data_IF_108633299014
#
_entry.id   IF_108633299014
#
_cell.length_a   1.000
_cell.length_b   1.000
_cell.length_c   1.000
_cell.angle_alpha   90.00
_cell.angle_beta   90.00
_cell.angle_gamma   90.00
#
_symmetry.space_group_name_H-M   'P 1'
#
loop_
_entity.id
_entity.type
_entity.pdbx_description
1 polymer ?
#
# COMPACT_ATOMS: atom_id res chain seq x y z
N UNK A 1 -7.56 -21.62 -23.53
CA UNK A 1 -7.02 -20.48 -22.80
C UNK A 1 -7.78 -19.50 -22.93
N UNK A 2 -9.20 -19.60 -23.13
CA UNK A 2 -10.24 -18.53 -23.03
C UNK A 2 -10.98 -17.83 -21.49
N UNK A 3 -10.94 -19.20 -20.87
CA UNK A 3 -11.16 -19.08 -19.26
C UNK A 3 -10.51 -18.15 -18.27
N UNK A 4 -9.53 -17.92 -18.74
CA UNK A 4 -8.50 -16.73 -18.22
C UNK A 4 -8.97 -15.10 -18.61
N UNK A 5 -9.65 -15.08 -19.91
CA UNK A 5 -10.29 -13.92 -20.77
C UNK A 5 -11.36 -12.70 -19.69
N UNK A 6 -12.77 -14.03 -19.08
CA UNK A 6 -13.72 -13.39 -18.61
C UNK A 6 -13.88 -13.42 -17.49
N UNK A 7 -13.19 -14.11 -16.23
CA UNK A 7 -13.45 -14.16 -14.82
C UNK A 7 -12.71 -13.53 -13.64
N UNK A 8 -11.96 -12.77 -14.37
CA UNK A 8 -10.11 -12.32 -13.31
C UNK A 8 -9.80 -10.64 -13.79
N UNK A 9 -10.27 -10.05 -13.68
CA UNK A 9 -9.10 -8.79 -13.64
C UNK A 9 -8.19 -8.90 -14.55
N UNK A 10 -7.47 -8.32 -15.27
CA UNK A 10 -6.39 -8.11 -16.16
C UNK A 10 -5.55 -8.28 -15.26
N UNK A 11 -4.28 -9.01 -15.77
CA UNK A 11 -3.30 -9.02 -14.85
C UNK A 11 -2.78 -7.56 -14.34
N UNK A 12 -2.33 -6.91 -15.44
CA UNK A 12 -2.43 -5.78 -15.39
C UNK A 12 -2.86 -5.14 -14.32
N UNK A 13 -4.29 -4.87 -14.37
CA UNK A 13 -5.41 -4.43 -13.02
C UNK A 13 -4.85 -4.70 -11.97
N UNK A 14 -4.62 -6.07 -11.80
CA UNK A 14 -4.73 -6.86 -10.98
C UNK A 14 -3.11 -6.51 -10.33
N UNK A 15 -2.19 -6.49 -11.04
CA UNK A 15 -0.87 -5.75 -10.87
C UNK A 15 -0.93 -4.38 -10.05
N UNK A 16 -1.60 -3.61 -11.03
CA UNK A 16 -1.64 -2.08 -10.54
C UNK A 16 -2.67 -2.08 -9.43
N UNK A 17 -3.65 -2.84 -9.10
CA UNK A 17 -4.27 -2.72 -7.60
C UNK A 17 -3.65 -2.93 -6.73
N UNK A 18 -2.37 -4.10 -6.69
CA UNK A 18 -1.68 -4.46 -5.62
C UNK A 18 -0.48 -3.57 -5.26
N UNK A 19 -0.43 -2.53 -6.21
CA UNK A 19 0.78 -1.51 -6.04
C UNK A 19 -0.63 -0.35 -5.42
N UNK A 20 -1.18 -0.21 -5.92
CA UNK A 20 -2.61 0.89 -5.12
C UNK A 20 -2.91 0.50 -3.85
N UNK A 21 -3.15 -0.88 -3.19
CA UNK A 21 -3.47 -1.12 -2.42
C UNK A 21 -2.51 -0.76 -1.34
N UNK A 22 -0.98 -0.48 -1.85
CA UNK A 22 -0.13 -0.34 -0.94
C UNK A 22 -0.06 1.30 -0.15
N UNK A 23 -1.00 2.21 -1.56
CA UNK A 23 -1.09 3.40 -0.83
C UNK A 23 -2.38 4.04 -0.33
N UNK A 24 -3.41 3.37 -0.84
CA UNK A 24 -5.11 4.13 -0.79
C UNK A 24 -5.91 2.44 -0.72
N UNK A 25 -6.84 3.04 0.43
CA UNK A 25 -7.46 1.79 0.83
C UNK A 25 -8.53 1.60 -0.54
N UNK A 26 -8.35 0.69 -1.24
CA UNK A 26 -8.93 -0.35 -2.26
C UNK A 26 -10.58 -0.33 -2.16
N UNK A 27 -11.83 -0.29 -2.62
CA UNK A 27 -13.23 -1.02 -1.96
C UNK A 27 -13.05 -2.30 -2.17
N UNK A 28 -13.48 -2.68 -1.17
CA UNK A 28 -13.80 -4.15 -0.75
C UNK A 28 -14.01 -5.43 -1.47
N UNK A 29 -15.04 -4.62 -2.95
CA UNK A 29 -14.85 -5.42 -4.09
C UNK A 29 -14.31 -5.63 -4.67
N UNK A 30 -13.56 -4.91 -5.08
CA UNK A 30 -12.06 -5.08 -5.58
C UNK A 30 -10.53 -5.43 -5.32
N UNK A 31 -10.75 -5.35 -4.07
CA UNK A 31 -9.62 -5.62 -2.74
C UNK A 31 -10.51 -7.49 -3.36
N UNK A 32 -11.66 -7.52 -2.90
CA UNK A 32 -11.45 -9.38 -2.91
C UNK A 32 -11.44 -10.25 -4.00
N UNK A 33 -12.15 -9.43 -5.43
CA UNK A 33 -11.74 -9.76 -6.50
C UNK A 33 -10.46 -10.21 -7.00
N UNK A 34 -9.28 -9.31 -6.32
CA UNK A 34 -7.98 -9.09 -6.66
C UNK A 34 -7.14 -10.44 -5.90
N UNK A 35 -7.45 -10.57 -4.60
CA UNK A 35 -7.44 -11.79 -3.67
C UNK A 35 -7.75 -12.81 -4.66
N UNK A 36 -8.86 -12.98 -4.98
CA UNK A 36 -9.44 -14.61 -5.91
C UNK A 36 -8.30 -14.61 -7.08
N UNK A 37 -8.09 -13.61 -7.56
CA UNK A 37 -7.20 -13.65 -9.13
C UNK A 37 -6.02 -13.82 -8.94
N UNK A 38 -4.88 -13.44 -7.55
CA UNK A 38 -3.51 -13.88 -6.85
C UNK A 38 -4.12 -15.38 -6.55
N UNK A 39 -5.03 -15.55 -6.76
CA UNK A 39 -5.39 -17.05 -5.61
C UNK A 39 -4.90 -18.20 -7.07
N UNK A 40 -5.53 -17.63 -7.95
CA UNK A 40 -5.41 -18.79 -8.98
C UNK A 40 -4.73 -18.35 -10.15
N UNK A 41 -3.48 -17.15 -9.72
CA UNK A 41 -2.78 -16.40 -11.46
C UNK A 41 -1.36 -17.12 -10.77
N UNK A 42 -0.61 -17.81 -10.86
CA UNK A 42 0.58 -17.68 -10.31
C UNK A 42 1.98 -16.30 -10.73
N UNK A 43 1.33 -15.68 -11.62
CA UNK A 43 2.61 -14.62 -12.06
C UNK A 43 1.97 -13.35 -10.78
N UNK A 44 0.63 -13.28 -10.89
CA UNK A 44 0.17 -11.94 -9.69
C UNK A 44 0.59 -12.81 -8.71
N UNK A 45 0.75 -13.52 -8.24
CA UNK A 45 1.05 -14.68 -7.06
C UNK A 45 2.73 -14.02 -6.76
N UNK A 46 3.00 -14.64 -7.47
CA UNK A 46 4.64 -14.44 -7.67
C UNK A 46 5.00 -13.11 -8.08
N UNK A 47 4.37 -11.95 -8.86
CA UNK A 47 4.35 -10.63 -8.73
C UNK A 47 3.69 -9.52 -7.01
N UNK A 48 3.03 -10.15 -6.73
CA UNK A 48 2.75 -9.41 -5.20
C UNK A 48 3.64 -10.18 -4.03
N UNK A 49 4.34 -11.20 -4.12
CA UNK A 49 5.59 -11.44 -3.00
C UNK A 49 6.83 -11.01 -3.40
N UNK A 50 7.13 -10.53 -4.84
CA UNK A 50 8.50 -9.57 -5.17
C UNK A 50 7.94 -7.92 -4.62
N UNK A 51 6.83 -7.62 -4.88
CA UNK A 51 6.24 -5.95 -4.38
C UNK A 51 6.66 -6.47 -2.91
N UNK A 52 5.79 -7.17 -2.18
CA UNK A 52 6.23 -6.83 -0.54
C UNK A 52 7.82 -6.50 -0.28
N UNK A 53 8.30 -7.75 -1.02
CA UNK A 53 10.00 -7.99 -0.50
C UNK A 53 10.74 -7.05 -0.71
N UNK A 54 9.78 -5.82 -2.02
CA UNK A 54 10.78 -4.55 -2.07
C UNK A 54 10.17 -3.90 -1.39
N UNK A 55 9.42 -3.67 -0.74
CA UNK A 55 9.03 -2.83 -0.01
C UNK A 55 9.46 -2.90 1.67
N UNK A 56 9.15 -3.88 1.90
CA UNK A 56 10.51 -4.93 2.86
C UNK A 56 11.65 -3.91 3.40
N UNK A 57 12.23 -4.06 1.91
CA UNK A 57 13.15 -3.79 1.38
C UNK A 57 13.45 -1.52 1.72
N UNK A 58 12.71 -1.52 1.02
CA UNK A 58 12.43 0.55 1.20
C UNK A 58 12.47 0.53 2.82
N UNK A 59 11.36 0.14 3.49
CA UNK A 59 10.69 0.03 5.11
C UNK A 59 11.94 -0.06 5.43
N UNK A 60 13.22 -1.09 5.11
CA UNK A 60 14.42 -1.47 6.26
C UNK A 60 15.29 -0.32 5.75
N UNK A 61 15.75 -0.18 4.82
CA UNK A 61 16.61 1.31 4.15
C UNK A 61 16.20 2.72 5.30
N UNK A 62 14.54 3.03 4.48
CA UNK A 62 14.31 4.10 4.79
C UNK A 62 14.09 4.37 6.71
N UNK A 63 13.31 3.40 7.24
CA UNK A 63 13.58 3.12 8.92
C UNK A 63 14.85 3.49 9.44
N UNK A 64 15.64 2.92 8.95
CA UNK A 64 17.31 3.36 9.49
C UNK A 64 17.44 4.76 9.13
N UNK A 65 16.87 5.19 8.24
CA UNK A 65 17.68 6.50 7.63
C UNK A 65 16.70 7.86 8.31
N UNK A 66 15.17 7.27 8.53
CA UNK A 66 14.52 8.71 9.13
C UNK A 66 14.66 7.96 10.40
N UNK A 67 15.01 7.44 10.89
CA UNK A 67 14.79 7.20 13.15
C UNK A 67 16.28 8.09 13.18
N UNK A 68 17.24 8.75 12.33
CA UNK A 68 18.03 9.94 12.46
C UNK A 68 17.27 11.14 12.35
N UNK A 69 15.88 11.48 12.26
CA UNK A 69 15.51 12.69 11.82
C UNK A 69 13.96 12.12 12.67
N UNK A 70 13.95 11.79 13.91
CA UNK A 70 13.06 12.45 14.98
C UNK A 70 13.60 14.09 14.81
N UNK A 71 13.67 14.75 14.63
CA UNK A 71 13.05 16.14 14.90
C UNK A 71 12.11 16.04 15.98
N UNK A 72 12.38 15.94 17.18
CA UNK A 72 11.10 16.78 17.72
C UNK A 72 10.18 17.90 17.74
N UNK A 73 8.97 17.67 17.28
CA UNK A 73 8.46 18.88 16.52
C UNK A 73 8.71 20.09 17.10
N UNK A 74 9.09 21.35 16.87
CA UNK A 74 8.70 22.65 17.96
C UNK A 74 8.17 23.08 18.18
N UNK A 75 8.17 22.87 19.92
CA UNK A 75 6.78 23.29 20.80
C UNK A 75 6.15 23.72 20.06
N UNK A 76 6.47 25.15 19.68
CA UNK A 76 5.53 26.62 19.08
C UNK A 76 4.16 25.52 18.49
N UNK A 77 5.01 24.39 17.50
CA UNK A 77 4.28 24.13 16.21
C UNK A 77 2.96 23.19 16.96
N UNK A 78 3.39 22.61 18.24
CA UNK A 78 2.65 21.52 19.31
C UNK A 78 1.34 22.23 19.84
N UNK A 79 1.91 23.73 20.39
CA UNK A 79 0.90 24.58 21.12
C UNK A 79 -0.01 25.36 20.05
N UNK A 80 0.73 25.88 18.95
CA UNK A 80 -0.47 26.15 17.81
C UNK A 80 -1.66 25.34 17.53
N UNK A 81 -0.99 24.19 17.37
CA UNK A 81 -2.27 22.61 16.79
C UNK A 81 -2.94 22.92 18.41
N UNK A 82 -2.94 22.64 19.27
CA UNK A 82 -3.59 22.66 20.64
C UNK A 82 -4.58 23.80 20.71
N UNK A 83 -4.41 25.18 20.44
CA UNK A 83 -4.79 25.91 20.60
C UNK A 83 -5.99 26.18 18.94
N UNK A 84 -5.54 25.71 18.01
CA UNK A 84 -6.92 25.25 17.02
C UNK A 84 -8.33 24.42 17.26
N UNK A 85 -7.69 23.58 18.45
CA UNK A 85 -8.75 22.59 18.25
C UNK A 85 -9.21 22.88 19.46
N UNK A 86 -8.81 23.81 20.16
CA UNK A 86 -9.65 24.17 21.63
C UNK A 86 -10.43 25.52 20.93
N UNK A 87 -10.24 26.04 19.93
CA UNK A 87 -11.19 27.24 19.51
C UNK A 87 -12.31 26.36 18.83
N UNK A 88 -12.21 25.24 18.57
CA UNK A 88 -13.92 24.74 17.56
C UNK A 88 -14.44 24.02 18.49
#
# INVERSE_FOLDING_TARGET
MEFINNILHNCEETSLNIVKSEETSLSVSAWLKMKFHIAFCKCCRNFGKQTKAMDKALQHHFHENISQQETIAPRELKERIKENLQKM
#
